data_IF_509932248158
#
_entry.id   IF_509932248158
#
_cell.length_a   1.000
_cell.length_b   1.000
_cell.length_c   1.000
_cell.angle_alpha   90.00
_cell.angle_beta   90.00
_cell.angle_gamma   90.00
#
_symmetry.space_group_name_H-M   'P 1'
#
loop_
_entity.id
_entity.type
_entity.pdbx_description
1 polymer ?
#
# COMPACT_ATOMS: atom_id res chain seq x y z
N UNK A 1 5.20 -3.30 4.41
CA UNK A 1 5.95 -4.23 3.82
C UNK A 1 5.22 -4.09 1.86
N UNK A 2 5.58 -5.05 1.69
CA UNK A 2 4.78 -5.73 0.24
C UNK A 2 5.74 -4.50 -0.92
N UNK A 3 5.53 -5.09 -1.73
CA UNK A 3 6.03 -4.45 -2.98
C UNK A 3 4.54 -4.40 -4.19
N UNK A 4 4.87 -2.97 -4.99
CA UNK A 4 4.24 -2.37 -5.84
C UNK A 4 5.12 -2.34 -7.44
N UNK A 5 4.09 -2.16 -8.75
CA UNK A 5 4.92 -2.08 -9.64
C UNK A 5 5.13 -0.65 -10.14
N UNK A 6 5.53 -0.41 -11.22
CA UNK A 6 5.80 1.08 -11.57
C UNK A 6 4.93 1.70 -12.20
N UNK A 7 4.50 0.75 -12.84
CA UNK A 7 2.52 1.25 -13.84
C UNK A 7 1.81 1.63 -12.70
N UNK A 8 1.49 1.38 -11.66
CA UNK A 8 0.52 2.32 -11.09
C UNK A 8 0.77 3.03 -10.16
N UNK A 9 2.01 3.70 -10.19
CA UNK A 9 2.37 5.03 -9.56
C UNK A 9 2.86 6.35 -11.17
N UNK A 10 3.02 5.47 -12.58
CA UNK A 10 3.08 6.81 -13.51
C UNK A 10 2.94 7.67 -13.49
N UNK A 11 1.62 7.75 -12.99
CA UNK A 11 0.52 8.73 -13.32
C UNK A 11 0.97 10.12 -12.15
N UNK A 12 0.81 9.55 -11.15
CA UNK A 12 1.45 10.47 -9.91
C UNK A 12 3.46 10.98 -10.31
N UNK A 13 3.75 10.35 -11.01
CA UNK A 13 5.04 10.82 -11.10
C UNK A 13 5.29 11.57 -12.21
N UNK A 14 4.22 11.42 -13.39
CA UNK A 14 4.96 12.02 -14.70
C UNK A 14 3.56 13.12 -15.10
N UNK A 15 2.22 12.43 -14.85
CA UNK A 15 1.31 12.82 -15.37
C UNK A 15 -0.13 13.30 -15.01
N UNK A 16 0.12 13.48 -13.57
CA UNK A 16 -1.05 13.01 -12.39
C UNK A 16 -2.17 13.79 -12.87
N UNK A 17 -3.25 12.69 -13.01
CA UNK A 17 -4.77 13.51 -13.45
C UNK A 17 -4.79 14.15 -14.94
N UNK A 18 -3.88 13.44 -15.94
CA UNK A 18 -3.56 14.25 -16.99
C UNK A 18 -2.94 15.79 -16.93
N UNK A 19 -2.34 16.18 -16.49
CA UNK A 19 -1.87 17.85 -15.89
C UNK A 19 -0.85 17.95 -16.21
N UNK A 20 -0.36 16.68 -17.12
CA UNK A 20 1.05 16.93 -17.38
C UNK A 20 2.58 17.24 -16.30
N UNK A 21 1.89 17.10 -14.96
CA UNK A 21 3.16 17.46 -13.83
C UNK A 21 2.91 15.90 -13.34
N UNK A 22 3.80 16.39 -11.88
CA UNK A 22 3.28 15.25 -11.02
C UNK A 22 2.59 15.18 -10.08
N UNK A 23 2.40 14.31 -9.06
CA UNK A 23 1.16 14.75 -8.12
C UNK A 23 1.77 15.70 -6.70
N UNK A 24 1.12 16.79 -6.57
CA UNK A 24 1.68 17.81 -5.88
C UNK A 24 1.56 17.66 -4.45
N UNK A 25 0.66 16.31 -3.90
CA UNK A 25 0.89 15.56 -2.83
C UNK A 25 2.10 15.25 -2.00
N UNK A 26 3.32 14.30 -3.09
CA UNK A 26 4.49 13.84 -3.24
C UNK A 26 5.20 14.76 -3.02
N UNK A 27 6.35 14.05 -1.68
CA UNK A 27 7.53 15.09 -1.69
C UNK A 27 8.80 15.08 -2.68
N UNK A 28 9.09 16.66 -2.85
CA UNK A 28 10.16 16.35 -3.75
C UNK A 28 11.41 15.85 -4.27
N UNK A 29 11.65 15.28 -2.84
CA UNK A 29 13.00 14.23 -2.58
C UNK A 29 12.67 12.87 -2.58
N UNK A 30 11.37 12.71 -2.64
CA UNK A 30 11.14 11.24 -2.59
C UNK A 30 10.49 11.42 -4.18
N UNK A 31 9.98 11.95 -5.15
CA UNK A 31 9.58 11.87 -6.27
C UNK A 31 11.09 12.01 -6.95
N UNK A 32 12.18 12.44 -6.38
CA UNK A 32 13.59 12.34 -7.46
C UNK A 32 13.93 10.59 -6.98
N UNK A 33 13.63 10.24 -5.76
CA UNK A 33 13.80 8.64 -5.50
C UNK A 33 13.23 7.95 -6.47
N UNK A 34 11.64 7.81 -6.46
CA UNK A 34 11.04 6.82 -7.10
C UNK A 34 11.28 7.22 -8.62
N UNK A 35 11.05 8.50 -9.23
CA UNK A 35 11.92 8.84 -10.62
C UNK A 35 13.12 8.05 -11.25
N UNK A 36 13.50 7.32 -9.95
CA UNK A 36 14.87 6.32 -10.53
C UNK A 36 14.97 4.89 -10.69
N UNK A 37 13.82 4.75 -10.29
CA UNK A 37 13.92 3.48 -9.44
C UNK A 37 12.58 3.17 -10.72
N UNK A 38 11.66 4.01 -11.23
CA UNK A 38 10.53 4.05 -12.27
C UNK A 38 10.65 5.52 -13.18
N UNK A 39 11.80 4.56 -14.52
CA UNK A 39 11.73 5.93 -15.19
C UNK A 39 10.83 5.88 -16.18
N UNK A 40 10.65 7.14 -16.80
CA UNK A 40 9.61 7.51 -17.64
C UNK A 40 9.11 6.35 -18.72
N UNK A 41 10.00 5.76 -19.59
CA UNK A 41 10.19 4.97 -20.56
C UNK A 41 11.56 3.79 -19.80
N UNK A 42 10.98 2.63 -20.11
CA UNK A 42 11.50 1.74 -20.04
C UNK A 42 12.23 1.01 -21.10
N UNK A 43 13.36 0.42 -20.92
CA UNK A 43 14.31 -0.10 -22.20
C UNK A 43 13.48 -0.97 -23.02
N UNK A 44 14.06 -1.29 -23.72
CA UNK A 44 13.55 -2.68 -24.79
C UNK A 44 13.91 -4.15 -23.80
N UNK A 45 12.77 -4.89 -23.60
CA UNK A 45 12.80 -5.84 -23.17
C UNK A 45 12.91 -5.54 -21.70
N UNK A 46 12.63 -4.90 -21.13
CA UNK A 46 12.87 -4.41 -19.59
C UNK A 46 11.38 -4.77 -19.50
N UNK A 47 11.00 -5.56 -17.91
CA UNK A 47 9.83 -5.58 -17.23
C UNK A 47 9.57 -4.45 -16.29
N UNK A 48 8.48 -4.08 -16.52
CA UNK A 48 7.89 -3.28 -15.21
C UNK A 48 8.51 -3.33 -14.05
N UNK A 49 9.25 -2.46 -13.42
CA UNK A 49 10.11 -2.60 -12.54
C UNK A 49 9.29 -2.35 -11.21
N UNK A 50 9.59 -3.30 -9.70
CA UNK A 50 9.04 -3.55 -8.57
C UNK A 50 9.51 -2.63 -7.35
N UNK A 51 8.95 -1.58 -6.97
CA UNK A 51 9.23 -0.67 -5.66
C UNK A 51 8.41 -1.59 -4.41
N UNK A 52 9.32 -1.40 -3.42
CA UNK A 52 8.63 -1.60 -2.16
C UNK A 52 7.52 -0.75 -1.60
N UNK A 53 6.57 -0.87 -1.19
CA UNK A 53 5.83 0.07 -0.74
C UNK A 53 6.01 0.74 0.25
N UNK A 54 6.73 0.37 1.45
CA UNK A 54 7.69 1.08 2.53
C UNK A 54 8.88 0.86 2.10
N UNK A 55 9.41 1.77 1.66
CA UNK A 55 11.18 1.83 0.98
C UNK A 55 12.05 1.44 2.39
N UNK A 56 11.52 2.30 3.66
CA UNK A 56 12.58 2.22 4.74
C UNK A 56 12.75 0.67 4.79
N UNK A 57 11.19 -0.11 4.86
CA UNK A 57 11.55 -1.70 5.49
C UNK A 57 12.66 -2.52 4.54
N UNK A 58 12.91 -2.14 3.19
CA UNK A 58 12.85 -2.69 2.08
C UNK A 58 12.31 -4.35 2.25
N UNK A 59 14.06 -5.27 1.34
CA UNK A 59 13.39 -6.51 1.63
C UNK A 59 13.47 -7.24 3.07
N UNK A 60 13.69 -6.28 4.30
CA UNK A 60 13.27 -7.11 5.49
C UNK A 60 12.06 -7.46 5.62
N UNK A 61 10.96 -6.93 5.04
CA UNK A 61 9.29 -6.40 4.79
C UNK A 61 8.60 -6.52 6.34
N UNK A 62 9.36 -5.64 7.33
CA UNK A 62 8.66 -5.64 8.80
C UNK A 62 7.73 -4.87 8.70
N UNK A 63 6.90 -5.47 9.70
CA UNK A 63 5.58 -4.53 9.90
C UNK A 63 6.05 -3.61 10.69
N UNK A 64 5.78 -2.17 10.66
CA UNK A 64 6.40 -0.87 11.42
C UNK A 64 5.51 -0.13 11.48
N UNK A 65 5.50 1.31 12.28
CA UNK A 65 4.39 2.16 11.99
C UNK A 65 5.11 2.96 11.00
N UNK A 66 6.06 3.13 10.12
CA UNK A 66 6.80 3.80 9.40
C UNK A 66 5.72 3.98 8.06
N UNK A 67 5.38 3.03 7.69
CA UNK A 67 3.99 3.43 6.99
C UNK A 67 3.61 4.96 7.19
N UNK A 68 3.01 5.30 8.21
CA UNK A 68 2.02 6.36 8.67
C UNK A 68 2.67 7.37 8.76
N UNK A 69 4.16 7.67 9.50
CA UNK A 69 5.12 8.41 9.37
C UNK A 69 5.59 8.87 7.92
N UNK A 70 4.81 7.92 6.62
CA UNK A 70 5.64 8.44 5.27
C UNK A 70 4.86 8.86 4.97
N UNK A 71 3.24 8.87 5.16
CA UNK A 71 2.03 9.39 4.69
C UNK A 71 1.94 10.69 5.34
N UNK A 72 2.63 10.97 6.58
CA UNK A 72 2.25 12.18 7.29
C UNK A 72 3.43 12.93 6.59
N UNK A 73 4.52 12.28 5.86
CA UNK A 73 5.47 13.40 5.36
C UNK A 73 5.58 13.39 3.55
N UNK A 74 4.47 13.49 3.22
CA UNK A 74 4.33 12.82 1.54
C UNK A 74 5.40 11.75 0.49
N UNK A 75 5.69 10.64 1.51
CA UNK A 75 6.59 9.98 1.03
C UNK A 75 5.84 8.66 1.02
N UNK A 76 4.60 8.33 0.43
CA UNK A 76 3.47 7.32 0.17
C UNK A 76 3.87 6.92 -1.05
N UNK A 77 3.97 5.62 -1.18
CA UNK A 77 4.60 4.98 -3.09
C UNK A 77 2.90 5.45 -3.71
N UNK A 78 1.78 4.98 -3.39
CA UNK A 78 0.38 4.93 -3.74
C UNK A 78 -0.01 5.95 -3.60
N UNK A 79 -0.96 6.37 -4.49
CA UNK A 79 -2.00 7.51 -4.11
C UNK A 79 -2.76 7.77 -3.42
N UNK A 80 -3.74 6.45 -3.17
CA UNK A 80 -4.61 6.35 -2.48
C UNK A 80 -4.11 6.01 -1.06
N UNK A 81 -2.75 5.73 -0.82
CA UNK A 81 -1.92 6.05 0.90
C UNK A 81 -1.87 7.40 1.34
N UNK A 82 -1.82 8.07 0.18
CA UNK A 82 -1.04 9.73 0.41
C UNK A 82 -2.63 10.72 1.00
N UNK A 83 -3.39 9.93 0.37
CA UNK A 83 -4.61 10.66 1.19
C UNK A 83 -5.42 10.39 2.14
N UNK A 84 -4.88 9.28 3.36
CA UNK A 84 -5.16 9.56 4.04
C UNK A 84 -4.54 10.23 5.40
N UNK A 85 -3.64 11.57 4.51
CA UNK A 85 -2.99 12.68 5.28
C UNK A 85 -4.16 13.94 5.34
N UNK A 86 -5.31 14.07 4.20
CA UNK A 86 -5.92 14.75 4.12
C UNK A 86 -7.38 14.51 4.56
N UNK A 87 -7.86 13.39 4.72
CA UNK A 87 -9.11 13.46 5.85
C UNK A 87 -8.78 14.04 7.36
N UNK A 88 -9.86 14.43 8.03
CA UNK A 88 -10.00 14.90 9.39
C UNK A 88 -9.02 13.71 10.25
N UNK A 89 -10.14 12.32 10.36
CA UNK A 89 -9.88 11.36 11.16
C UNK A 89 -9.23 10.54 10.60
N UNK A 90 -8.86 10.32 9.28
CA UNK A 90 -7.29 9.68 8.74
C UNK A 90 -6.03 10.22 9.41
N UNK A 91 -5.92 11.29 9.18
CA UNK A 91 -5.14 12.47 9.62
C UNK A 91 -4.66 11.86 10.99
N UNK A 92 -6.20 12.25 11.76
CA UNK A 92 -5.21 11.94 13.40
C UNK A 92 -5.08 10.24 13.44
N UNK A 93 -5.83 9.51 13.07
CA UNK A 93 -5.34 8.23 13.41
C UNK A 93 -3.78 7.68 12.89
N UNK A 94 -3.89 8.53 11.62
CA UNK A 94 -2.25 8.54 11.20
C UNK A 94 -1.29 8.79 12.23
N UNK A 95 -1.69 9.74 12.57
CA UNK A 95 -0.54 10.43 13.52
C UNK A 95 -0.63 9.52 15.32
N UNK A 96 -1.60 9.32 15.60
CA UNK A 96 -1.50 8.11 16.42
C UNK A 96 -0.58 7.11 15.84
N UNK A 97 -0.63 6.55 14.73
CA UNK A 97 -0.33 5.03 14.33
C UNK A 97 0.96 5.39 14.02
N UNK A 98 1.21 6.43 13.63
CA UNK A 98 2.58 7.39 13.42
C UNK A 98 4.00 6.98 14.61
N UNK A 99 2.78 7.76 15.50
CA UNK A 99 3.54 7.91 17.10
C UNK A 99 3.85 6.29 17.85
N UNK A 100 3.28 5.65 18.38
CA UNK A 100 2.62 4.56 18.48
C UNK A 100 2.61 3.14 17.36
N UNK A 101 3.24 2.07 17.58
CA UNK A 101 3.45 1.01 16.96
C UNK A 101 2.18 -0.23 17.68
N UNK A 102 2.19 -0.25 19.08
CA UNK A 102 0.97 -0.99 19.77
C UNK A 102 -0.63 -0.35 19.61
N UNK A 103 -0.67 0.47 19.47
CA UNK A 103 -1.95 1.16 19.08
C UNK A 103 -2.16 0.83 17.90
N UNK A 104 -1.12 1.03 16.31
CA UNK A 104 -1.33 0.23 15.47
C UNK A 104 -1.62 -1.14 15.06
N UNK A 105 -0.45 -1.91 16.13
CA UNK A 105 -0.98 -3.19 16.28
C UNK A 105 -2.29 -4.12 16.89
N UNK A 106 -2.91 -3.20 17.65
CA UNK A 106 -4.37 -3.83 18.02
C UNK A 106 -4.91 -3.32 17.32
N UNK A 107 -4.98 -1.95 16.57
CA UNK A 107 -6.28 -1.74 16.07
C UNK A 107 -6.15 -2.58 14.70
N UNK A 108 -4.99 -2.68 13.88
CA UNK A 108 -4.46 -4.17 13.18
C UNK A 108 -5.55 -5.03 13.12
N UNK A 109 -5.19 -5.55 14.32
CA UNK A 109 -5.17 -6.90 14.93
C UNK A 109 -7.13 -7.15 14.99
N UNK A 110 -7.72 -5.69 15.74
CA UNK A 110 -8.86 -5.61 15.48
C UNK A 110 -9.75 -5.61 14.53
N UNK A 111 -8.98 -5.20 13.46
CA UNK A 111 -9.56 -4.59 11.98
C UNK A 111 -9.73 -5.93 11.32
N UNK A 112 -8.08 -6.70 11.22
CA UNK A 112 -8.71 -8.19 10.21
C UNK A 112 -9.26 -8.97 10.55
N UNK A 113 -9.72 -9.33 12.63
CA UNK A 113 -10.58 -9.89 12.95
C UNK A 113 -11.98 -9.82 11.93
N UNK A 114 -12.17 -8.36 12.13
CA UNK A 114 -13.55 -7.64 11.77
C UNK A 114 -13.71 -8.34 10.41
N UNK A 115 -12.88 -8.07 9.21
CA UNK A 115 -12.58 -8.28 8.06
C UNK A 115 -12.55 -9.86 7.84
N UNK A 116 -12.06 -10.95 8.87
CA UNK A 116 -12.33 -12.07 8.39
C UNK A 116 -13.57 -12.71 8.58
N UNK A 117 -14.52 -11.70 9.69
CA UNK A 117 -16.03 -12.00 9.68
C UNK A 117 -16.70 -11.72 8.96
N UNK A 118 -16.88 -11.36 7.87
CA UNK A 118 -17.46 -10.53 6.75
C UNK A 118 -17.99 -12.18 5.68
N UNK A 119 -19.15 -12.39 5.36
CA UNK A 119 -19.95 -13.00 4.79
C UNK A 119 -19.32 -14.20 4.30
N UNK A 120 -18.98 -14.83 5.86
CA UNK A 120 -17.79 -16.74 5.78
C UNK A 120 -19.65 -17.26 5.67
N UNK A 121 -19.16 -18.60 5.42
CA UNK A 121 -19.82 -19.90 5.40
C UNK A 121 -19.55 -20.43 6.66
N UNK A 122 -20.76 -20.75 6.92
CA UNK A 122 -20.79 -21.85 8.39
C UNK A 122 -21.59 -22.43 8.35
N UNK A 123 -21.43 -23.72 9.65
CA UNK A 123 -22.69 -24.98 9.46
C UNK A 123 -22.42 -26.19 8.32
N UNK A 124 -23.16 -26.48 7.42
CA UNK A 124 -23.27 -27.11 6.64
C UNK A 124 -23.22 -26.15 5.11
N UNK A 125 -22.90 -24.69 5.14
CA UNK A 125 -23.23 -24.08 4.01
C UNK A 125 -21.21 -24.61 3.51
N UNK A 126 -21.49 -24.83 2.29
CA UNK A 126 -20.09 -24.81 1.19
C UNK A 126 -19.54 -25.89 1.57
N UNK A 127 -18.14 -26.33 1.67
CA UNK A 127 -17.41 -27.65 2.33
C UNK A 127 -15.87 -27.04 2.50
N UNK A 128 -15.31 -28.04 3.33
CA UNK A 128 -14.02 -28.33 3.42
C UNK A 128 -13.28 -28.75 2.36
N UNK A 129 -12.50 -27.95 1.76
CA UNK A 129 -11.56 -28.38 0.18
C UNK A 129 -10.31 -28.98 0.86
N UNK A 130 -10.47 -30.38 -0.11
CA UNK A 130 -8.68 -31.21 -0.08
C UNK A 130 -8.16 -30.58 -0.49
N UNK A 131 -8.39 -29.47 -2.30
CA UNK A 131 -7.38 -28.83 -2.79
C UNK A 131 -7.75 -27.31 -2.76
N UNK A 132 -7.39 -26.57 -2.67
CA UNK A 132 -7.82 -24.91 -2.44
C UNK A 132 -8.09 -24.47 -3.58
N UNK A 133 -7.09 -25.21 -5.10
CA UNK A 133 -7.58 -24.98 -6.03
C UNK A 133 -8.70 -25.43 -7.14
N UNK A 134 -9.72 -26.11 -6.15
CA UNK A 134 -10.54 -26.92 -6.98
C UNK A 134 -11.75 -27.11 -6.06
N UNK A 135 -13.01 -27.31 -6.30
CA UNK A 135 -13.90 -27.87 -5.91
C UNK A 135 -14.11 -29.35 -5.83
N UNK A 136 -14.28 -30.14 -4.11
CA UNK A 136 -14.60 -31.70 -4.03
C UNK A 136 -15.55 -31.86 -5.17
N UNK A 137 -15.10 -33.05 -5.73
CA UNK A 137 -16.06 -33.69 -6.56
C UNK A 137 -17.12 -34.95 -5.62
N UNK A 138 -18.43 -35.09 -6.04
CA UNK A 138 -19.13 -35.86 -5.40
C UNK A 138 -18.92 -37.49 -5.53
#
# INVERSE_FOLDING_TARGET
MGRTHCRYIWDRLYNFNNTGKRDPSMKKSFLKEMRKQCPRKLKSGQSDPLLYLNPVSGPNYKFTNTYYSRVLSGESVLGVDQQLRFGDDTKQISKEFAKDIEDFRGSFALSISRMGGLRVLTGDKGQIRLNCRYVNQK
#
